data_IF_589004976206
#
_entry.id   IF_589004976206
#
_cell.length_a   1.000
_cell.length_b   1.000
_cell.length_c   1.000
_cell.angle_alpha   90.00
_cell.angle_beta   90.00
_cell.angle_gamma   90.00
#
_symmetry.space_group_name_H-M   'P 1'
#
loop_
_entity.id
_entity.type
_entity.pdbx_description
1 polymer ?
#
# COMPACT_ATOMS: atom_id res chain seq x y z
N UNK A 1 0.08 7.17 57.97
CA UNK A 1 -1.03 6.76 57.03
C UNK A 1 -1.18 4.92 56.85
N UNK A 2 -2.30 4.24 56.69
CA UNK A 2 -2.50 2.96 57.28
C UNK A 2 -1.89 2.33 55.66
N UNK A 3 -1.64 2.49 54.50
CA UNK A 3 -0.73 2.43 53.09
C UNK A 3 0.67 2.50 53.40
N UNK A 4 1.76 2.43 53.48
CA UNK A 4 3.07 2.68 53.19
C UNK A 4 3.06 3.40 51.63
N UNK A 5 3.89 4.25 51.41
CA UNK A 5 4.18 4.65 50.11
C UNK A 5 4.75 3.49 49.28
N UNK A 6 5.79 2.75 49.48
CA UNK A 6 6.59 1.93 48.63
C UNK A 6 5.00 0.83 48.61
N UNK A 7 3.59 0.45 49.04
CA UNK A 7 2.68 -0.05 48.92
C UNK A 7 1.76 0.36 48.06
N UNK A 8 1.80 1.69 47.78
CA UNK A 8 0.92 3.08 46.85
C UNK A 8 1.63 2.89 45.36
N UNK A 9 2.78 3.31 45.53
CA UNK A 9 3.78 2.88 44.33
C UNK A 9 3.42 1.47 43.64
N UNK A 10 3.47 0.41 44.28
CA UNK A 10 3.39 -1.02 43.92
C UNK A 10 1.61 -0.60 42.66
N UNK A 11 0.13 -0.32 43.52
CA UNK A 11 -0.93 -0.16 43.12
C UNK A 11 -0.30 0.52 42.02
N UNK A 12 0.05 1.46 41.86
CA UNK A 12 0.19 2.87 40.58
C UNK A 12 0.62 1.87 39.60
N UNK A 13 1.81 1.12 39.94
CA UNK A 13 2.21 0.37 39.10
C UNK A 13 1.50 -0.85 38.31
N UNK A 14 1.07 -1.43 38.86
CA UNK A 14 -0.18 -2.32 38.49
C UNK A 14 -0.81 -1.58 37.66
N UNK A 15 -1.86 -0.66 37.70
CA UNK A 15 -2.98 0.09 37.29
C UNK A 15 -2.43 0.69 36.18
N UNK A 16 -0.97 1.33 36.05
CA UNK A 16 -0.35 2.15 34.97
C UNK A 16 -0.41 0.35 33.67
N UNK A 17 0.30 -1.09 34.41
CA UNK A 17 0.37 -2.01 33.44
C UNK A 17 -1.41 -2.06 32.99
N UNK A 18 -1.93 -2.45 33.45
CA UNK A 18 -3.53 -2.89 33.22
C UNK A 18 -3.75 -2.06 31.99
N UNK A 19 -3.63 -0.61 32.32
CA UNK A 19 -3.90 0.66 31.38
C UNK A 19 -3.36 0.19 29.92
N UNK A 20 -2.10 0.16 29.92
CA UNK A 20 -1.37 -0.29 28.96
C UNK A 20 -1.80 -1.74 28.71
N UNK A 21 -2.41 -2.86 28.81
CA UNK A 21 -2.38 -4.19 28.68
C UNK A 21 -4.29 -3.89 27.83
N UNK A 22 -5.02 -3.10 28.59
CA UNK A 22 -6.08 -2.92 27.85
C UNK A 22 -6.12 -1.90 26.44
N UNK A 23 -5.31 -1.14 26.29
CA UNK A 23 -4.77 -0.18 25.13
C UNK A 23 -4.36 -0.96 24.21
N UNK A 24 -3.45 -2.11 24.58
CA UNK A 24 -2.77 -3.06 23.60
C UNK A 24 -4.01 -3.59 22.75
N UNK A 25 -4.88 -4.56 24.06
CA UNK A 25 -5.93 -5.08 23.17
C UNK A 25 -7.06 -4.52 22.03
N UNK A 26 -7.36 -3.39 22.97
CA UNK A 26 -8.14 -2.26 22.15
C UNK A 26 -7.63 -1.87 20.44
N UNK A 27 -5.82 -1.73 20.62
CA UNK A 27 -5.32 -1.27 19.58
C UNK A 27 -5.36 -2.62 18.19
N UNK A 28 -5.61 -3.87 18.95
CA UNK A 28 -5.15 -5.48 18.14
C UNK A 28 -6.75 -5.51 17.82
N UNK A 29 -7.82 -5.11 18.44
CA UNK A 29 -9.10 -5.27 18.09
C UNK A 29 -9.60 -4.38 16.64
N UNK A 30 -8.96 -3.28 17.22
CA UNK A 30 -8.76 -1.94 15.81
C UNK A 30 -8.52 -2.72 14.62
N UNK A 31 -7.07 -3.12 14.72
CA UNK A 31 -6.65 -3.75 13.79
C UNK A 31 -6.89 -4.47 13.54
N UNK A 32 -7.46 -5.40 13.78
CA UNK A 32 -8.54 -6.62 13.08
C UNK A 32 -9.84 -5.99 12.11
N UNK A 33 -10.29 -4.77 12.90
CA UNK A 33 -11.77 -4.44 12.49
C UNK A 33 -11.27 -3.58 11.41
N UNK A 34 -10.20 -2.63 11.26
CA UNK A 34 -9.53 -2.29 10.33
C UNK A 34 -9.26 -3.22 8.79
N UNK A 35 -8.76 -4.40 9.42
CA UNK A 35 -7.90 -5.31 8.58
C UNK A 35 -9.53 -5.87 7.65
N UNK A 36 -10.56 -6.28 8.63
CA UNK A 36 -11.50 -6.44 7.63
C UNK A 36 -12.56 -5.48 6.95
N UNK A 37 -12.71 -4.14 7.42
CA UNK A 37 -13.50 -3.36 6.51
C UNK A 37 -12.43 -2.69 5.63
N UNK A 38 -11.27 -2.84 5.96
CA UNK A 38 -10.40 -2.41 4.56
C UNK A 38 -10.84 -2.74 3.26
N UNK A 39 -11.42 -3.71 2.97
CA UNK A 39 -11.69 -3.87 0.98
C UNK A 39 -13.05 -3.24 1.22
N UNK A 40 -14.03 -3.24 2.38
CA UNK A 40 -14.99 -2.44 1.45
C UNK A 40 -14.73 -0.76 1.94
N UNK A 41 -14.06 -0.41 2.42
CA UNK A 41 -14.04 1.09 2.43
C UNK A 41 -12.97 1.09 0.59
N UNK A 42 -12.16 0.34 0.39
CA UNK A 42 -11.57 0.28 -0.48
C UNK A 42 -12.82 0.26 -1.83
N UNK A 43 -13.60 -0.68 -1.68
CA UNK A 43 -14.36 -0.65 -2.60
C UNK A 43 -15.33 0.24 -2.60
N UNK A 44 -15.80 1.01 -1.68
CA UNK A 44 -16.79 2.04 -1.62
C UNK A 44 -16.10 3.32 -1.87
N UNK A 45 -14.33 3.50 -1.12
CA UNK A 45 -14.03 4.81 -2.34
C UNK A 45 -13.94 4.37 -3.71
N UNK A 46 -13.86 3.41 -4.35
CA UNK A 46 -13.81 3.49 -5.74
C UNK A 46 -14.98 3.66 -6.21
N UNK A 47 -16.09 3.02 -5.62
CA UNK A 47 -18.00 3.81 -6.27
C UNK A 47 -17.84 5.19 -5.70
N UNK A 48 -17.45 5.72 -5.17
CA UNK A 48 -17.59 6.95 -4.68
C UNK A 48 -17.05 8.01 -5.25
N UNK A 49 -15.33 7.59 -5.67
CA UNK A 49 -14.81 8.20 -6.86
C UNK A 49 -14.78 8.76 -8.21
N UNK A 50 -16.06 7.13 -8.73
CA UNK A 50 -16.73 6.75 -9.62
C UNK A 50 -17.69 7.84 -9.85
N UNK A 51 -18.40 7.87 -9.15
CA UNK A 51 -20.06 8.82 -8.88
C UNK A 51 -19.18 10.35 -8.82
N UNK A 52 -18.42 10.81 -7.95
CA UNK A 52 -17.61 12.03 -8.28
C UNK A 52 -17.28 12.33 -9.53
N UNK A 53 -17.00 11.53 -10.40
CA UNK A 53 -16.32 11.93 -11.65
C UNK A 53 -17.53 11.87 -12.75
N UNK A 54 -18.71 11.00 -12.67
CA UNK A 54 -19.96 11.36 -13.16
C UNK A 54 -20.35 12.39 -13.09
N UNK A 55 -20.92 12.95 -11.81
CA UNK A 55 -21.36 13.87 -11.31
C UNK A 55 -20.55 15.21 -12.08
N UNK A 56 -19.13 15.42 -12.15
CA UNK A 56 -18.15 16.61 -12.77
C UNK A 56 -18.24 16.63 -13.78
N UNK A 57 -18.64 15.00 -14.70
CA UNK A 57 -19.09 15.09 -16.21
C UNK A 57 -20.66 15.76 -16.30
N UNK A 58 -21.24 15.22 -15.85
CA UNK A 58 -22.24 15.93 -16.17
C UNK A 58 -22.71 17.28 -16.01
N UNK A 59 -22.14 17.81 -14.49
CA UNK A 59 -21.54 19.18 -14.76
C UNK A 59 -20.94 19.80 -15.87
N UNK A 60 -20.04 19.36 -16.18
CA UNK A 60 -19.77 20.08 -17.25
C UNK A 60 -20.36 19.88 -18.92
N UNK A 61 -21.17 18.45 -18.98
CA UNK A 61 -22.01 18.84 -20.18
C UNK A 61 -23.08 19.41 -19.59
N UNK A 62 -23.46 19.75 -18.56
CA UNK A 62 -24.91 20.74 -18.35
C UNK A 62 -24.48 22.05 -19.18
N UNK A 63 -23.32 22.73 -18.24
CA UNK A 63 -22.57 24.10 -18.60
C UNK A 63 -22.07 23.74 -20.37
N UNK A 64 -21.40 22.55 -20.74
CA UNK A 64 -21.37 22.80 -22.90
C UNK A 64 -22.76 23.09 -22.93
N UNK A 65 -23.40 22.17 -22.88
CA UNK A 65 -25.09 22.15 -23.67
C UNK A 65 -25.90 23.93 -23.49
N UNK A 66 -25.60 24.41 -21.77
CA UNK A 66 -26.03 25.88 -21.87
C UNK A 66 -25.08 26.82 -22.22
N UNK A 67 -23.76 27.12 -22.74
CA UNK A 67 -22.99 27.52 -23.12
C UNK A 67 -23.69 28.18 -24.88
N UNK A 68 -24.17 25.81 -25.61
CA UNK A 68 -24.40 26.24 -27.32
C UNK A 68 -25.90 26.57 -27.04
N UNK A 69 -27.10 26.74 -25.80
CA UNK A 69 -28.19 27.20 -25.89
C UNK A 69 -28.32 28.77 -26.13
N UNK A 70 -27.11 29.49 -25.23
CA UNK A 70 -26.82 30.40 -25.15
C UNK A 70 -26.67 31.15 -26.01
N UNK A 71 -25.94 31.05 -27.18
CA UNK A 71 -25.90 31.22 -28.56
C UNK A 71 -24.83 32.06 -28.29
N UNK A 72 -23.97 31.24 -27.99
CA UNK A 72 -22.23 31.93 -27.70
C UNK A 72 -21.62 31.41 -29.00
N UNK A 73 -21.85 32.50 -29.99
CA UNK A 73 -20.77 32.36 -31.87
C UNK A 73 -19.64 32.40 -31.35
N UNK A 74 -19.32 31.46 -32.48
CA UNK A 74 -17.65 30.55 -31.90
C UNK A 74 -16.58 32.36 -31.92
N UNK A 75 -15.99 32.05 -30.85
CA UNK A 75 -15.21 33.64 -31.03
C UNK A 75 -14.11 33.52 -30.52
N UNK A 76 -12.77 32.78 -30.36
CA UNK A 76 -11.60 33.13 -29.97
C UNK A 76 -11.30 32.16 -28.73
N UNK A 77 -9.79 31.33 -28.79
CA UNK A 77 -9.49 30.79 -28.01
C UNK A 77 -8.98 31.52 -26.62
N UNK A 78 -8.82 30.84 -25.87
CA UNK A 78 -8.00 31.14 -24.42
C UNK A 78 -8.33 32.13 -23.13
N UNK A 79 -9.55 32.90 -23.51
CA UNK A 79 -10.45 34.06 -22.53
C UNK A 79 -11.06 33.39 -21.51
N UNK A 80 -10.26 33.17 -20.77
CA UNK A 80 -11.17 33.49 -19.12
C UNK A 80 -11.81 31.56 -18.85
N UNK A 81 -11.23 30.68 -18.44
CA UNK A 81 -11.91 29.74 -17.81
C UNK A 81 -11.18 29.97 -16.32
N UNK A 82 -11.83 30.67 -15.86
CA UNK A 82 -11.84 30.80 -14.59
C UNK A 82 -12.84 29.46 -13.65
N UNK A 83 -12.16 28.39 -13.72
CA UNK A 83 -12.13 27.71 -12.63
C UNK A 83 -11.03 27.88 -11.53
N UNK A 84 -12.11 28.82 -10.86
CA UNK A 84 -11.02 28.81 -9.21
C UNK A 84 -10.45 27.78 -8.89
N UNK A 85 -9.49 26.95 -9.53
CA UNK A 85 -8.52 26.21 -8.64
C UNK A 85 -7.83 27.08 -7.65
N UNK A 86 -8.26 26.45 -6.33
CA UNK A 86 -7.91 27.55 -5.24
C UNK A 86 -6.95 26.47 -4.91
N UNK A 87 -5.80 26.57 -5.13
CA UNK A 87 -4.68 25.72 -4.85
C UNK A 87 -3.48 26.37 -6.22
N UNK A 88 -3.43 27.54 -5.95
CA UNK A 88 -2.18 28.00 -6.93
C UNK A 88 -0.83 27.08 -7.23
N UNK A 89 -0.66 25.82 -7.33
CA UNK A 89 0.41 25.47 -7.52
C UNK A 89 0.20 24.80 -8.89
N UNK A 90 0.43 25.63 -10.09
CA UNK A 90 0.32 25.15 -11.77
C UNK A 90 1.55 23.96 -11.39
N UNK A 91 0.73 22.97 -11.99
CA UNK A 91 1.74 21.85 -12.02
C UNK A 91 3.22 22.07 -13.13
N UNK A 92 4.38 22.45 -12.33
CA UNK A 92 5.38 22.76 -13.49
C UNK A 92 5.76 21.18 -13.43
N UNK A 93 5.95 20.68 -14.63
CA UNK A 93 6.52 19.68 -15.23
C UNK A 93 8.14 19.87 -14.82
N UNK A 94 8.67 19.54 -14.06
CA UNK A 94 10.42 19.75 -13.77
C UNK A 94 10.64 18.80 -15.03
N UNK A 95 11.12 19.74 -15.65
CA UNK A 95 12.69 19.09 -16.33
C UNK A 95 13.63 18.66 -16.10
N UNK A 96 13.64 18.32 -14.57
CA UNK A 96 14.81 17.80 -13.65
C UNK A 96 15.16 16.46 -14.39
N UNK A 97 16.11 16.01 -15.37
CA UNK A 97 16.60 14.42 -15.67
C UNK A 97 16.73 14.03 -14.20
N UNK A 98 16.31 13.20 -13.58
CA UNK A 98 16.51 11.97 -12.66
C UNK A 98 17.69 11.56 -12.96
N UNK A 99 19.07 12.18 -11.91
CA UNK A 99 20.29 11.36 -12.29
C UNK A 99 20.01 9.61 -12.08
N UNK A 100 20.30 8.78 -13.05
CA UNK A 100 20.07 7.24 -13.08
C UNK A 100 18.79 7.28 -13.50
N UNK A 101 17.90 7.52 -14.53
CA UNK A 101 16.62 7.25 -15.30
C UNK A 101 16.89 8.09 -16.59
N UNK A 102 16.80 6.78 -17.38
CA UNK A 102 16.32 6.98 -19.06
C UNK A 102 15.16 7.60 -19.27
N UNK A 103 14.89 8.62 -19.75
CA UNK A 103 13.72 9.22 -20.49
C UNK A 103 12.65 8.05 -21.34
N UNK A 104 11.69 8.00 -20.71
CA UNK A 104 10.45 6.62 -21.11
C UNK A 104 10.83 5.33 -19.74
N UNK A 105 11.99 5.54 -18.87
CA UNK A 105 11.79 4.42 -17.83
C UNK A 105 10.56 4.83 -16.59
N UNK A 106 9.38 4.00 -17.37
CA UNK A 106 8.54 4.00 -15.84
C UNK A 106 8.52 3.07 -14.72
N UNK A 107 9.67 2.31 -15.01
CA UNK A 107 10.29 1.81 -13.12
C UNK A 107 10.77 2.25 -12.45
N UNK A 108 10.79 3.88 -12.72
CA UNK A 108 11.62 4.83 -11.47
C UNK A 108 12.60 4.34 -11.21
N UNK A 109 14.03 4.03 -12.09
CA UNK A 109 15.06 3.76 -11.97
C UNK A 109 15.78 2.62 -11.07
N UNK A 110 14.27 2.23 -10.87
CA UNK A 110 14.75 0.27 -10.29
C UNK A 110 14.83 -1.02 -11.09
N UNK A 111 14.75 -0.19 -11.90
CA UNK A 111 15.42 -1.39 -13.18
C UNK A 111 16.85 -1.66 -13.52
N UNK A 112 17.40 -1.05 -13.31
CA UNK A 112 19.05 -1.48 -13.63
C UNK A 112 19.63 -1.60 -12.13
N UNK A 113 19.27 -1.41 -11.09
CA UNK A 113 20.23 -1.66 -9.66
C UNK A 113 20.24 -3.47 -9.57
N UNK A 114 20.91 -3.85 -10.41
CA UNK A 114 20.91 -5.74 -10.64
C UNK A 114 21.52 -5.64 -11.86
N UNK A 115 23.05 -5.00 -11.35
CA UNK A 115 24.31 -5.27 -12.24
C UNK A 115 24.93 -6.58 -12.02
N UNK A 116 24.36 -7.56 -12.78
CA UNK A 116 24.88 -8.94 -13.33
C UNK A 116 24.08 -9.23 -14.47
N UNK A 117 25.58 -9.51 -15.16
CA UNK A 117 25.68 -9.73 -16.69
C UNK A 117 24.30 -10.51 -17.18
N UNK A 118 23.66 -10.56 -18.23
CA UNK A 118 22.74 -11.28 -19.23
C UNK A 118 22.57 -12.86 -18.75
N UNK A 119 21.86 -12.48 -17.61
CA UNK A 119 20.94 -13.77 -18.07
C UNK A 119 19.30 -13.63 -17.94
N UNK A 120 19.06 -14.03 -19.31
CA UNK A 120 17.90 -14.02 -19.37
C UNK A 120 16.99 -14.81 -18.23
N UNK A 121 16.29 -14.51 -17.70
CA UNK A 121 15.79 -15.34 -16.41
C UNK A 121 14.96 -16.22 -16.96
N UNK A 122 15.57 -18.00 -16.64
CA UNK A 122 15.10 -18.95 -17.01
C UNK A 122 13.58 -18.55 -16.35
N UNK A 123 12.48 -18.17 -17.22
CA UNK A 123 11.00 -18.39 -16.14
C UNK A 123 10.18 -19.43 -16.08
N UNK A 124 10.75 -20.33 -17.49
CA UNK A 124 10.08 -21.73 -17.55
C UNK A 124 10.88 -22.75 -16.61
N UNK A 125 12.16 -22.86 -16.34
CA UNK A 125 12.61 -23.24 -15.13
C UNK A 125 12.74 -23.00 -13.38
N UNK A 126 11.79 -21.58 -13.75
CA UNK A 126 11.66 -21.51 -11.97
C UNK A 126 9.96 -22.06 -12.01
N UNK A 127 8.95 -21.71 -13.25
CA UNK A 127 7.82 -21.88 -12.84
C UNK A 127 7.80 -23.54 -13.04
N UNK A 128 8.75 -24.26 -13.43
CA UNK A 128 8.28 -25.73 -13.49
C UNK A 128 9.32 -26.48 -12.06
N UNK A 129 9.78 -25.77 -11.34
CA UNK A 129 10.58 -26.20 -10.22
C UNK A 129 9.81 -26.09 -9.35
N UNK A 130 8.88 -24.68 -9.29
CA UNK A 130 7.48 -24.53 -8.28
C UNK A 130 6.12 -24.78 -9.12
N UNK A 131 5.88 -25.49 -9.61
CA UNK A 131 4.77 -25.42 -9.96
C UNK A 131 4.77 -27.32 -10.98
N UNK A 132 6.08 -27.83 -10.89
CA UNK A 132 5.81 -29.14 -11.73
C UNK A 132 6.13 -28.65 -13.34
N UNK A 133 6.55 -29.83 -14.28
CA UNK A 133 6.39 -29.75 -15.82
C UNK A 133 4.86 -30.00 -16.06
N UNK A 134 4.24 -28.88 -17.00
CA UNK A 134 2.92 -29.22 -17.93
C UNK A 134 1.61 -28.56 -17.12
N UNK A 135 1.28 -27.77 -16.55
CA UNK A 135 0.43 -26.96 -16.47
C UNK A 135 -0.35 -27.72 -14.84
N UNK A 136 -1.56 -26.78 -14.32
CA UNK A 136 -1.95 -26.76 -12.70
C UNK A 136 -2.07 -28.02 -12.94
N UNK A 137 -1.31 -28.77 -11.83
CA UNK A 137 -1.90 -29.89 -10.46
C UNK A 137 -0.87 -29.81 -9.17
N UNK A 138 -1.25 -30.15 -8.62
CA UNK A 138 -0.45 -30.38 -7.06
C UNK A 138 -0.25 -29.27 -6.39
N UNK A 139 -0.60 -28.27 -5.89
CA UNK A 139 -0.12 -27.83 -4.51
C UNK A 139 1.14 -28.11 -3.95
N UNK A 140 2.77 -28.26 -4.65
CA UNK A 140 3.61 -28.56 -3.58
C UNK A 140 4.13 -28.05 -2.27
N UNK A 141 2.81 -27.28 -1.59
CA UNK A 141 2.64 -26.79 -0.18
C UNK A 141 1.22 -27.57 -0.11
N UNK A 142 0.95 -28.24 -0.34
CA UNK A 142 -0.08 -29.33 0.92
C UNK A 142 0.48 -29.44 2.11
N UNK A 143 0.12 -29.27 3.42
CA UNK A 143 0.21 -29.51 4.67
C UNK A 143 0.35 -31.39 4.73
N UNK A 144 0.98 -32.09 3.61
CA UNK A 144 1.05 -33.41 4.49
C UNK A 144 1.80 -33.91 5.43
N UNK A 145 0.95 -34.72 5.92
CA UNK A 145 1.78 -35.36 7.19
C UNK A 145 3.21 -35.51 7.24
N UNK A 146 3.71 -35.98 6.41
CA UNK A 146 5.38 -35.90 5.65
C UNK A 146 5.90 -34.61 5.89
N UNK A 147 5.40 -33.91 5.82
CA UNK A 147 6.46 -32.14 6.06
C UNK A 147 5.91 -31.63 7.17
N UNK A 148 5.01 -31.88 8.01
CA UNK A 148 5.08 -31.65 9.32
C UNK A 148 6.35 -31.82 10.33
N UNK A 149 6.45 -32.70 10.26
CA UNK A 149 7.82 -33.68 11.14
C UNK A 149 9.07 -33.38 10.44
N UNK A 150 9.29 -32.60 9.34
CA UNK A 150 10.85 -32.41 8.79
C UNK A 150 11.35 -31.46 10.03
N UNK A 151 11.91 -31.65 10.66
CA UNK A 151 12.44 -30.56 11.21
C UNK A 151 14.37 -30.46 11.17
N UNK A 152 14.84 -31.49 9.78
CA UNK A 152 16.54 -31.31 9.25
C UNK A 152 16.60 -29.89 8.71
N UNK A 153 15.75 -28.85 8.49
CA UNK A 153 16.30 -27.45 8.13
C UNK A 153 16.30 -26.59 9.30
N UNK A 154 15.85 -27.12 10.30
CA UNK A 154 16.07 -26.03 11.82
C UNK A 154 17.77 -26.29 12.38
N UNK A 155 18.86 -25.90 11.45
CA UNK A 155 19.90 -25.25 11.92
C UNK A 155 19.44 -24.37 13.26
N UNK A 156 19.57 -25.00 14.76
CA UNK A 156 20.00 -24.45 15.93
C UNK A 156 21.25 -23.52 15.88
N UNK A 157 21.59 -22.38 14.98
CA UNK A 157 23.36 -21.91 15.16
C UNK A 157 22.82 -20.84 17.09
N UNK A 158 22.97 -22.13 17.77
CA UNK A 158 23.70 -21.28 18.89
C UNK A 158 25.07 -20.18 18.71
N UNK A 159 24.19 -18.79 18.85
CA UNK A 159 25.63 -17.83 18.47
C UNK A 159 26.18 -17.85 20.16
N UNK A 160 27.27 -18.70 19.85
CA UNK A 160 28.56 -19.05 20.80
C UNK A 160 29.30 -17.59 21.20
N UNK A 161 28.76 -16.89 22.45
CA UNK A 161 28.93 -16.06 23.00
C UNK A 161 30.73 -15.77 22.65
N UNK A 162 31.04 -14.81 22.08
CA UNK A 162 31.95 -13.76 21.82
C UNK A 162 32.62 -13.00 23.08
N UNK A 163 33.11 -13.54 23.86
CA UNK A 163 33.37 -12.66 24.76
C UNK A 163 35.14 -11.86 24.12
N UNK A 164 35.11 -10.67 23.92
CA UNK A 164 36.30 -9.94 24.33
C UNK A 164 36.36 -8.94 24.72
#
# INVERSE_FOLDING_TARGET
MVKTDTHMEKVKGRLLTEKRKIEEAEERRKAREAKKLAKEIQAQKLKERAKQKKEEIESVKKWRKQRQQSGFAGGDKDAEMNFNFEDGKVFERSNKKRPWVAPGDWSGGKGRQGGGKGKKQNKRGFRNSKFGFGGRKGLTKQNSAETTNEFRSFKNTSNKKRKK
#
